data_IF_207388967042
#
_entry.id   IF_207388967042
#
_cell.length_a   1.000
_cell.length_b   1.000
_cell.length_c   1.000
_cell.angle_alpha   90.00
_cell.angle_beta   90.00
_cell.angle_gamma   90.00
#
_symmetry.space_group_name_H-M   'P 1'
#
loop_
_entity.id
_entity.type
_entity.pdbx_description
1 polymer ?
#
# COMPACT_ATOMS: atom_id res chain seq x y z
N UNK A 1 -4.52 15.44 60.59
CA UNK A 1 -3.63 16.56 59.69
C UNK A 1 -3.64 15.57 58.30
N UNK A 2 -4.47 16.50 57.72
CA UNK A 2 -3.99 15.90 56.08
C UNK A 2 -3.21 14.79 55.14
N UNK A 3 -3.50 14.01 54.71
CA UNK A 3 -3.76 14.30 53.17
C UNK A 3 -4.44 13.12 52.47
N UNK A 4 -5.31 12.72 52.11
CA UNK A 4 -5.80 12.01 50.89
C UNK A 4 -4.82 12.43 49.73
N UNK A 5 -4.14 11.15 48.85
CA UNK A 5 -4.15 11.02 47.74
C UNK A 5 -4.44 9.57 47.18
N UNK A 6 -5.68 9.84 46.31
CA UNK A 6 -6.55 8.93 45.85
C UNK A 6 -5.57 8.68 44.61
N UNK A 7 -4.70 7.53 44.06
CA UNK A 7 -4.29 7.60 42.86
C UNK A 7 -5.33 7.67 41.61
N UNK A 8 -5.40 8.63 40.79
CA UNK A 8 -6.24 8.73 39.68
C UNK A 8 -6.10 7.26 38.83
N UNK A 9 -7.30 6.49 38.52
CA UNK A 9 -6.96 5.78 37.35
C UNK A 9 -7.26 6.26 36.42
N UNK A 10 -6.15 6.23 35.36
CA UNK A 10 -6.05 6.52 34.22
C UNK A 10 -6.18 4.66 33.67
N UNK A 11 -7.13 4.64 33.89
CA UNK A 11 -7.56 3.31 32.74
C UNK A 11 -7.16 4.06 31.32
N UNK A 12 -6.32 3.70 30.24
CA UNK A 12 -6.27 4.02 28.97
C UNK A 12 -8.09 3.67 28.48
N UNK A 13 -9.03 4.66 28.28
CA UNK A 13 -10.37 4.80 28.42
C UNK A 13 -10.39 3.91 27.04
N UNK A 14 -11.28 2.92 26.62
CA UNK A 14 -11.87 1.91 25.48
C UNK A 14 -12.65 3.26 24.63
N UNK A 15 -11.38 3.62 23.72
CA UNK A 15 -12.09 4.55 22.16
C UNK A 15 -12.86 3.33 21.42
N UNK A 16 -13.86 2.43 21.57
CA UNK A 16 -14.71 2.04 20.97
C UNK A 16 -15.10 2.95 19.71
N UNK A 17 -14.55 2.90 18.39
CA UNK A 17 -15.25 3.25 17.53
C UNK A 17 -14.87 4.27 16.10
N UNK A 18 -13.62 4.25 16.41
CA UNK A 18 -13.32 5.25 15.15
C UNK A 18 -12.24 4.42 14.40
N UNK A 19 -12.86 3.48 13.43
CA UNK A 19 -11.77 2.63 12.42
C UNK A 19 -11.51 3.61 11.70
N UNK A 20 -9.73 3.73 11.93
CA UNK A 20 -9.17 5.02 10.62
C UNK A 20 -9.45 4.44 9.36
N UNK A 21 -10.07 5.62 8.73
CA UNK A 21 -10.27 5.72 7.54
C UNK A 21 -8.96 5.48 6.66
N UNK A 22 -8.48 4.74 5.85
CA UNK A 22 -7.18 4.13 5.19
C UNK A 22 -8.07 4.06 3.66
N UNK A 23 -7.51 5.42 3.19
CA UNK A 23 -7.67 4.85 1.36
C UNK A 23 -6.23 4.52 0.98
N UNK A 24 -5.94 3.40 0.07
CA UNK A 24 -4.54 3.15 -0.46
C UNK A 24 -4.97 3.54 -2.05
N UNK A 25 -3.79 4.31 -2.62
CA UNK A 25 -3.63 4.29 -4.09
C UNK A 25 -2.43 3.14 -4.42
N UNK A 26 -2.99 2.28 -5.03
CA UNK A 26 -1.22 2.08 -5.97
C UNK A 26 -0.72 2.83 -6.99
N UNK A 27 0.28 3.06 -7.09
CA UNK A 27 1.27 4.12 -7.67
C UNK A 27 1.97 3.03 -8.67
N UNK A 28 2.29 2.06 -8.53
CA UNK A 28 3.09 1.33 -9.36
C UNK A 28 2.95 -0.58 -8.80
N UNK A 29 2.73 -1.79 -9.76
CA UNK A 29 2.96 -2.62 -9.67
C UNK A 29 4.18 -3.01 -10.20
N UNK A 30 4.86 -4.43 -9.46
CA UNK A 30 6.17 -4.66 -9.57
C UNK A 30 5.87 -6.18 -9.78
N UNK A 31 6.09 -7.14 -11.04
CA UNK A 31 5.97 -8.59 -11.23
C UNK A 31 7.04 -9.25 -10.82
N UNK A 32 8.04 -8.35 -10.55
CA UNK A 32 9.66 -8.98 -10.43
C UNK A 32 10.49 -8.96 -9.18
N UNK A 33 10.90 -9.37 -8.46
CA UNK A 33 11.56 -9.25 -7.32
C UNK A 33 10.91 -8.94 -6.26
N UNK A 34 11.45 -9.00 -4.60
CA UNK A 34 10.82 -8.72 -3.95
C UNK A 34 9.93 -7.73 -3.33
N UNK A 35 9.96 -6.58 -4.33
CA UNK A 35 8.99 -5.57 -3.99
C UNK A 35 7.62 -5.44 -4.91
N UNK A 36 6.56 -6.12 -4.30
CA UNK A 36 5.21 -6.57 -5.49
C UNK A 36 4.78 -4.89 -5.58
N UNK A 37 4.69 -3.80 -4.89
CA UNK A 37 4.00 -2.97 -5.26
C UNK A 37 4.06 -1.35 -4.35
N UNK A 38 4.62 -0.44 -5.22
CA UNK A 38 4.44 0.82 -4.00
C UNK A 38 3.51 1.90 -4.60
N UNK A 39 3.01 2.10 -2.85
CA UNK A 39 1.80 3.08 -2.82
C UNK A 39 1.57 4.21 -2.53
N UNK A 40 0.50 4.61 -2.22
CA UNK A 40 0.35 6.01 -1.37
C UNK A 40 -0.48 5.64 -0.43
N UNK A 41 -0.53 5.88 1.04
CA UNK A 41 -1.86 5.52 1.95
C UNK A 41 -2.40 7.15 2.23
N UNK A 42 -3.70 7.49 2.00
CA UNK A 42 -4.03 8.31 2.57
C UNK A 42 -5.10 8.03 4.04
N UNK A 43 -4.94 9.03 5.17
CA UNK A 43 -5.38 8.40 6.52
C UNK A 43 -6.49 9.58 6.65
N UNK A 44 -7.56 8.97 7.14
CA UNK A 44 -8.51 9.94 7.81
C UNK A 44 -9.10 11.18 6.96
N UNK A 45 -8.43 11.15 5.68
CA UNK A 45 -8.39 12.11 4.39
C UNK A 45 -7.50 12.99 4.88
N UNK A 46 -7.00 13.41 6.13
CA UNK A 46 -5.86 14.55 7.12
C UNK A 46 -4.97 14.72 6.65
N UNK A 47 -4.29 12.49 6.23
CA UNK A 47 -2.34 12.98 6.37
C UNK A 47 -2.69 12.06 4.84
N UNK A 48 -1.61 12.38 3.80
CA UNK A 48 -0.86 10.87 3.18
C UNK A 48 0.58 10.47 3.37
N UNK A 49 1.07 9.62 2.98
CA UNK A 49 2.09 9.05 3.35
C UNK A 49 2.25 8.72 2.31
N UNK A 50 3.45 8.82 1.50
CA UNK A 50 3.95 8.24 0.05
C UNK A 50 5.04 7.44 0.53
N UNK A 51 5.55 6.65 -0.71
CA UNK A 51 6.18 5.80 -0.78
C UNK A 51 6.08 4.74 -0.01
N UNK A 52 4.81 3.99 -0.03
CA UNK A 52 4.93 2.76 0.83
C UNK A 52 4.71 1.55 -0.11
N UNK A 53 5.91 0.31 0.52
CA UNK A 53 5.92 -0.62 -0.61
C UNK A 53 5.26 -1.72 0.14
N UNK A 54 4.67 -2.76 -0.60
CA UNK A 54 4.43 -3.71 -0.57
C UNK A 54 5.33 -4.77 -0.55
N UNK A 55 5.75 -5.63 0.16
CA UNK A 55 6.93 -6.87 -0.25
C UNK A 55 6.79 -8.19 -0.55
N UNK A 56 6.70 -8.79 -0.55
CA UNK A 56 6.74 -10.53 -0.96
C UNK A 56 7.88 -11.36 0.00
N UNK A 57 7.41 -11.59 1.02
CA UNK A 57 8.76 -12.27 1.83
C UNK A 57 8.30 -13.95 2.13
N UNK A 58 9.00 -14.78 2.36
CA UNK A 58 8.95 -16.06 3.17
C UNK A 58 7.52 -16.38 3.71
N UNK A 59 7.11 -15.51 4.56
CA UNK A 59 6.17 -15.60 5.66
C UNK A 59 5.24 -15.02 4.62
N UNK A 60 4.71 -14.45 3.78
CA UNK A 60 4.20 -13.92 2.71
C UNK A 60 3.91 -12.32 2.72
N UNK A 61 3.44 -11.70 2.15
CA UNK A 61 3.44 -10.27 1.93
C UNK A 61 3.03 -8.96 3.54
N UNK A 62 3.95 -8.42 3.00
CA UNK A 62 4.40 -7.33 3.97
C UNK A 62 4.25 -6.09 3.94
N UNK A 63 3.78 -4.93 4.39
CA UNK A 63 4.56 -3.76 4.43
C UNK A 63 5.85 -3.17 4.65
N UNK A 64 6.41 -2.72 3.79
CA UNK A 64 7.68 -1.02 3.96
C UNK A 64 7.44 -0.29 4.21
N UNK A 65 7.48 0.91 5.36
CA UNK A 65 7.78 2.07 5.59
C UNK A 65 7.83 2.69 4.99
N UNK A 66 8.08 3.86 4.24
CA UNK A 66 8.61 5.04 4.04
C UNK A 66 9.72 4.81 4.60
N UNK A 67 11.18 4.73 4.25
CA UNK A 67 12.58 4.83 4.68
C UNK A 67 13.24 6.16 4.00
N UNK A 68 14.22 6.65 5.09
CA UNK A 68 15.30 7.49 4.50
C UNK A 68 16.57 7.05 5.02
N UNK A 69 17.63 7.18 3.84
CA UNK A 69 19.04 6.48 4.20
C UNK A 69 19.70 7.42 4.90
N UNK A 70 20.10 7.44 6.09
CA UNK A 70 21.03 8.23 6.94
C UNK A 70 22.30 8.51 5.95
N UNK A 71 23.04 9.81 6.22
CA UNK A 71 24.58 9.74 6.15
C UNK A 71 25.45 8.76 6.09
N UNK A 72 25.13 8.00 7.86
CA UNK A 72 25.78 6.92 8.06
C UNK A 72 25.79 5.45 6.98
N UNK A 73 24.69 5.73 6.04
CA UNK A 73 24.45 4.51 5.55
C UNK A 73 23.08 3.63 6.15
N UNK A 74 22.68 3.98 7.19
CA UNK A 74 21.58 3.29 8.07
C UNK A 74 20.42 3.83 7.20
N UNK A 75 19.33 2.84 7.15
CA UNK A 75 18.11 2.99 7.09
C UNK A 75 17.42 3.76 7.97
N UNK A 76 16.68 4.71 8.07
CA UNK A 76 15.58 4.61 9.02
C UNK A 76 14.19 5.04 8.23
N UNK A 77 12.91 4.49 8.98
CA UNK A 77 11.55 4.70 8.91
C UNK A 77 11.04 5.93 9.20
N UNK A 78 10.83 6.58 8.27
CA UNK A 78 10.09 8.14 8.69
C UNK A 78 8.37 8.61 9.25
N UNK A 79 7.73 6.86 9.23
CA UNK A 79 6.76 6.89 9.96
C UNK A 79 6.67 5.39 10.42
N UNK A 80 5.95 5.29 11.31
CA UNK A 80 5.95 3.85 11.51
C UNK A 80 4.49 3.47 12.55
N UNK A 81 3.60 2.25 12.87
CA UNK A 81 2.14 2.08 13.39
C UNK A 81 2.67 1.97 14.61
N UNK A 82 2.12 2.77 15.48
CA UNK A 82 2.27 2.45 17.00
C UNK A 82 1.92 1.06 17.42
N UNK A 83 0.77 1.01 17.07
CA UNK A 83 0.12 -0.29 17.48
C UNK A 83 -0.07 -1.41 16.45
N UNK A 84 -0.29 -2.38 17.53
CA UNK A 84 -0.22 -3.50 16.10
C UNK A 84 -1.32 -3.52 15.27
N UNK A 85 -2.68 -2.85 15.60
CA UNK A 85 -3.96 -3.13 14.96
C UNK A 85 -3.73 -2.44 13.96
N UNK A 86 -3.39 -1.05 13.76
CA UNK A 86 -3.31 0.34 12.91
C UNK A 86 -2.26 -0.42 11.61
N UNK A 87 -0.90 -1.11 12.03
CA UNK A 87 -0.11 -1.87 11.48
C UNK A 87 -0.81 -2.81 10.26
N UNK A 88 -2.14 -3.77 11.29
CA UNK A 88 -2.73 -5.10 10.57
C UNK A 88 -3.75 -4.36 9.42
N UNK A 89 -4.33 -3.15 9.95
CA UNK A 89 -5.10 -2.63 9.10
C UNK A 89 -4.75 -1.85 7.73
N UNK A 90 -3.34 -1.71 8.03
CA UNK A 90 -2.88 -0.70 6.90
C UNK A 90 -2.47 -2.04 5.74
N UNK A 91 -2.29 -3.32 6.60
CA UNK A 91 -1.16 -4.35 5.68
C UNK A 91 -2.47 -4.88 4.51
N UNK A 92 -3.72 -4.85 5.74
CA UNK A 92 -4.95 -5.53 4.88
C UNK A 92 -5.50 -4.72 3.62
N UNK A 93 -5.28 -3.25 3.70
CA UNK A 93 -5.88 -2.50 3.44
C UNK A 93 -4.83 -2.32 2.10
N UNK A 94 -3.52 -2.50 2.16
CA UNK A 94 -2.39 -2.26 1.05
C UNK A 94 -2.74 -3.28 0.20
N UNK A 95 -2.97 -4.85 1.02
CA UNK A 95 -2.40 -6.27 -0.12
C UNK A 95 -4.21 -6.32 -1.02
N UNK A 96 -5.58 -5.48 -0.10
CA UNK A 96 -6.64 -5.53 -1.18
C UNK A 96 -6.49 -4.88 -2.50
N UNK A 97 -6.11 -3.48 -2.09
CA UNK A 97 -5.72 -2.60 -3.08
C UNK A 97 -4.99 -3.02 -4.17
N UNK A 98 -3.87 -3.57 -3.61
CA UNK A 98 -2.78 -4.49 -4.50
C UNK A 98 -3.74 -5.95 -5.63
N UNK A 99 -4.27 -7.02 -4.81
CA UNK A 99 -4.95 -7.70 -5.21
C UNK A 99 -6.02 -6.80 -6.75
N UNK A 100 -6.80 -6.03 -5.93
CA UNK A 100 -7.70 -5.58 -7.11
C UNK A 100 -7.14 -4.67 -8.08
N UNK A 101 -5.65 -3.64 -7.77
CA UNK A 101 -5.07 -3.12 -9.26
C UNK A 101 -4.68 -4.32 -9.83
N UNK A 102 -3.96 -5.52 -9.56
CA UNK A 102 -3.48 -6.96 -10.69
C UNK A 102 -4.97 -6.99 -10.79
N UNK A 103 -5.67 -7.37 -10.71
CA UNK A 103 -7.01 -7.73 -11.47
C UNK A 103 -7.00 -7.04 -12.71
N UNK A 104 -6.71 -5.51 -12.54
CA UNK A 104 -7.33 -4.47 -13.25
C UNK A 104 -6.18 -4.53 -14.52
N UNK A 105 -5.18 -4.74 -14.08
CA UNK A 105 -3.52 -4.70 -14.84
C UNK A 105 -4.07 -6.04 -15.86
N UNK A 106 -4.44 -6.82 -15.30
CA UNK A 106 -4.04 -8.45 -16.25
C UNK A 106 -5.36 -8.13 -16.96
N UNK A 107 -6.31 -7.49 -16.61
CA UNK A 107 -7.84 -7.28 -17.70
C UNK A 107 -7.33 -5.92 -19.12
N UNK A 108 -6.43 -5.24 -18.40
CA UNK A 108 -5.85 -3.97 -19.40
C UNK A 108 -4.72 -5.12 -20.50
N UNK A 109 -4.02 -5.87 -20.15
CA UNK A 109 -3.23 -6.29 -20.57
C UNK A 109 -3.51 -6.98 -21.88
N UNK A 110 -5.00 -8.07 -21.67
CA UNK A 110 -5.67 -8.98 -22.44
C UNK A 110 -6.13 -7.91 -23.66
N UNK A 111 -6.74 -6.72 -23.28
CA UNK A 111 -7.52 -5.76 -24.11
C UNK A 111 -6.65 -5.25 -25.38
N UNK A 112 -5.33 -4.90 -24.83
CA UNK A 112 -3.96 -4.78 -25.93
C UNK A 112 -3.38 -5.97 -27.01
N UNK A 113 -4.16 -6.74 -26.46
CA UNK A 113 -3.34 -8.16 -27.43
C UNK A 113 -3.92 -8.34 -28.68
N UNK A 114 -5.49 -7.55 -28.42
CA UNK A 114 -6.97 -8.13 -29.46
C UNK A 114 -6.79 -6.73 -29.97
N UNK A 115 -6.00 -5.90 -30.44
CA UNK A 115 -5.99 -5.02 -31.91
C UNK A 115 -6.03 -5.90 -32.73
N UNK A 116 -7.07 -5.84 -33.69
CA UNK A 116 -6.65 -5.85 -35.29
C UNK A 116 -5.44 -5.84 -36.22
N UNK A 117 -4.51 -6.41 -36.40
CA UNK A 117 -3.46 -6.76 -36.98
C UNK A 117 -3.91 -5.73 -38.51
N UNK A 118 -4.17 -4.28 -38.99
CA UNK A 118 -4.58 -3.74 -39.80
C UNK A 118 -4.16 -4.60 -41.04
N UNK A 119 -5.68 -5.32 -41.70
CA UNK A 119 -4.47 -6.24 -42.93
C UNK A 119 -4.36 -5.76 -44.35
N UNK A 120 -3.03 -5.32 -44.23
CA UNK A 120 -2.78 -4.31 -45.34
C UNK A 120 -3.30 -5.36 -46.65
N UNK A 121 -3.78 -5.19 -47.67
CA UNK A 121 -4.91 -6.23 -48.65
C UNK A 121 -3.03 -6.21 -50.07
N UNK A 122 -2.90 -7.25 -50.50
CA UNK A 122 -2.22 -7.26 -51.13
C UNK A 122 -2.65 -6.64 -52.45
N UNK A 123 -2.14 -5.32 -52.73
CA UNK A 123 -2.77 -5.23 -54.22
C UNK A 123 -2.22 -6.09 -55.43
N UNK A 124 -2.32 -6.87 -55.90
CA UNK A 124 -2.31 -7.40 -57.10
C UNK A 124 -2.46 -6.50 -58.40
N UNK A 125 -1.87 -6.89 -59.64
CA UNK A 125 -2.07 -6.55 -60.53
C UNK A 125 -1.51 -4.68 -60.85
N UNK A 126 -0.50 -4.34 -61.94
CA UNK A 126 -0.46 -4.97 -63.25
C UNK A 126 0.80 -4.58 -64.10
N UNK A 127 1.02 -5.42 -65.16
CA UNK A 127 2.19 -4.47 -66.37
C UNK A 127 3.56 -4.77 -65.63
#
# INVERSE_FOLDING_TARGET
MKTQQVQPKTQPEGHAGNKMGIDVKINSISMEGNILATASINLNQCLAIRNIRLMNGEKGMFLSMPSYRTGNGEFRDICFPITAEFRTQMTEALTSAYKEALTIQQGKMAQMAESPVPQIAPAGLSM
#
